data_IF_565341786825
#
_entry.id   IF_565341786825
#
_cell.length_a   1.000
_cell.length_b   1.000
_cell.length_c   1.000
_cell.angle_alpha   90.00
_cell.angle_beta   90.00
_cell.angle_gamma   90.00
#
_symmetry.space_group_name_H-M   'P 1'
#
loop_
_entity.id
_entity.type
_entity.pdbx_description
1 polymer ?
#
# COMPACT_ATOMS: atom_id res chain seq x y z
N UNK A 1 51.94 -46.10 -22.91
CA UNK A 1 51.96 -46.18 -21.72
C UNK A 1 51.90 -44.85 -20.77
N UNK A 2 50.79 -44.26 -20.26
CA UNK A 2 50.61 -42.94 -19.38
C UNK A 2 49.99 -42.03 -20.07
N UNK A 3 48.88 -41.01 -19.82
CA UNK A 3 48.68 -40.78 -18.26
C UNK A 3 48.95 -39.34 -18.40
N UNK A 4 48.12 -38.54 -17.43
CA UNK A 4 46.73 -37.88 -17.44
C UNK A 4 46.43 -37.07 -16.86
N UNK A 5 45.07 -36.44 -16.70
CA UNK A 5 45.22 -34.99 -16.16
C UNK A 5 44.71 -33.94 -16.13
N UNK A 6 43.48 -34.21 -16.86
CA UNK A 6 42.59 -33.24 -17.66
C UNK A 6 41.11 -33.17 -16.58
N UNK A 7 41.31 -32.53 -14.88
CA UNK A 7 40.22 -32.66 -14.24
C UNK A 7 39.80 -31.23 -13.66
N UNK A 8 39.29 -30.45 -14.62
CA UNK A 8 38.21 -29.30 -13.64
C UNK A 8 38.67 -28.10 -12.77
N UNK A 9 38.65 -26.80 -13.13
CA UNK A 9 38.65 -25.56 -12.70
C UNK A 9 37.30 -24.85 -13.25
N UNK A 10 36.43 -25.49 -13.87
CA UNK A 10 35.10 -24.28 -14.41
C UNK A 10 34.22 -25.39 -13.37
N UNK A 11 34.21 -26.08 -12.61
CA UNK A 11 32.61 -26.52 -11.90
C UNK A 11 32.22 -25.39 -10.86
N UNK A 12 33.17 -24.96 -10.36
CA UNK A 12 33.26 -23.83 -8.88
C UNK A 12 33.09 -22.84 -9.23
N UNK A 13 33.52 -22.01 -10.69
CA UNK A 13 32.44 -20.73 -10.81
C UNK A 13 31.41 -20.79 -11.04
N UNK A 14 30.83 -21.86 -12.10
CA UNK A 14 29.37 -22.03 -12.81
C UNK A 14 28.20 -22.07 -11.61
N UNK A 15 28.92 -22.85 -10.16
CA UNK A 15 28.15 -22.83 -9.41
C UNK A 15 27.19 -21.84 -8.62
N UNK A 16 28.66 -20.86 -8.37
CA UNK A 16 28.10 -19.67 -7.66
C UNK A 16 27.49 -18.30 -8.41
N UNK A 17 27.88 -18.78 -9.61
CA UNK A 17 27.18 -17.22 -10.71
C UNK A 17 25.59 -17.47 -10.77
N UNK A 18 25.12 -18.94 -10.78
CA UNK A 18 23.95 -19.66 -11.11
C UNK A 18 22.81 -18.95 -9.13
N UNK A 19 23.72 -19.18 -8.07
CA UNK A 19 23.12 -18.77 -6.89
C UNK A 19 23.05 -17.26 -7.05
N UNK A 20 24.18 -16.27 -7.44
CA UNK A 20 23.90 -15.07 -7.16
C UNK A 20 22.92 -14.08 -8.38
N UNK A 21 22.48 -14.73 -9.63
CA UNK A 21 21.84 -14.48 -10.61
C UNK A 21 20.26 -14.98 -9.99
N UNK A 22 19.92 -15.99 -9.51
CA UNK A 22 19.04 -16.59 -8.85
C UNK A 22 18.26 -15.73 -7.59
N UNK A 23 19.05 -15.11 -6.79
CA UNK A 23 18.65 -13.90 -5.76
C UNK A 23 18.46 -13.14 -6.13
N UNK A 24 19.38 -12.55 -7.59
CA UNK A 24 19.21 -10.80 -7.84
C UNK A 24 17.75 -10.91 -8.81
N UNK A 25 17.46 -12.03 -9.27
CA UNK A 25 15.86 -12.13 -9.81
C UNK A 25 15.09 -12.49 -9.44
N UNK A 26 15.01 -12.90 -7.85
CA UNK A 26 13.63 -12.99 -6.95
C UNK A 26 13.84 -11.81 -6.21
N UNK A 27 14.73 -10.91 -5.76
CA UNK A 27 14.49 -9.25 -5.32
C UNK A 27 14.23 -8.51 -6.41
N UNK A 28 14.47 -8.62 -7.90
CA UNK A 28 13.75 -8.00 -8.89
C UNK A 28 12.59 -8.16 -8.89
N UNK A 29 12.20 -9.64 -8.86
CA UNK A 29 10.77 -10.16 -9.22
C UNK A 29 9.61 -9.62 -7.82
N UNK A 30 10.55 -9.30 -6.61
CA UNK A 30 9.53 -8.43 -5.53
C UNK A 30 9.41 -7.05 -5.81
N UNK A 31 10.50 -6.13 -5.90
CA UNK A 31 10.78 -5.05 -6.50
C UNK A 31 9.48 -4.63 -7.25
N UNK A 32 9.33 -5.50 -8.63
CA UNK A 32 8.36 -5.11 -9.58
C UNK A 32 6.86 -5.21 -9.27
N UNK A 33 6.61 -6.55 -8.47
CA UNK A 33 5.65 -6.88 -8.06
C UNK A 33 4.93 -5.65 -6.87
N UNK A 34 5.69 -5.31 -5.65
CA UNK A 34 6.01 -4.18 -4.89
C UNK A 34 5.37 -2.55 -5.79
N UNK A 35 6.23 -2.16 -7.35
CA UNK A 35 5.98 -1.13 -7.60
C UNK A 35 4.41 -1.24 -8.76
N UNK A 36 4.50 -2.25 -9.34
CA UNK A 36 3.36 -2.64 -9.45
C UNK A 36 1.69 -2.53 -9.02
N UNK A 37 1.92 -3.17 -7.46
CA UNK A 37 0.86 -2.75 -6.79
C UNK A 37 0.51 -1.27 -6.37
N UNK A 38 1.21 -0.74 -6.25
CA UNK A 38 1.44 0.48 -5.58
C UNK A 38 1.14 1.27 -6.77
N UNK A 39 1.12 1.15 -8.03
CA UNK A 39 0.98 2.06 -9.34
C UNK A 39 -0.72 1.51 -9.01
N UNK A 40 -1.20 0.17 -8.70
CA UNK A 40 -2.77 0.16 -8.75
C UNK A 40 -3.42 0.55 -7.56
N UNK A 41 -3.01 0.99 -6.39
CA UNK A 41 -2.86 1.31 -5.32
C UNK A 41 -3.39 2.87 -5.47
N UNK A 42 -2.38 3.52 -6.25
CA UNK A 42 -2.55 4.80 -7.04
C UNK A 42 -3.89 5.37 -7.79
N UNK A 43 -3.99 4.18 -8.91
CA UNK A 43 -5.16 4.60 -9.72
C UNK A 43 -6.28 4.44 -8.95
N UNK A 44 -6.56 3.34 -8.00
CA UNK A 44 -7.95 2.80 -7.83
C UNK A 44 -8.51 4.05 -6.47
N UNK A 45 -7.10 4.46 -6.09
CA UNK A 45 -7.34 5.79 -4.76
C UNK A 45 -7.72 7.00 -5.82
N UNK A 46 -7.05 7.42 -7.10
CA UNK A 46 -7.73 8.59 -7.84
C UNK A 46 -8.93 8.53 -8.39
N UNK A 47 -9.27 7.41 -8.65
CA UNK A 47 -10.76 6.91 -9.21
C UNK A 47 -11.45 7.01 -8.46
N UNK A 48 -11.39 6.63 -6.82
CA UNK A 48 -12.19 7.12 -5.73
C UNK A 48 -12.72 8.55 -5.69
N UNK A 49 -11.30 9.21 -5.73
CA UNK A 49 -11.34 11.08 -5.35
C UNK A 49 -11.92 11.56 -6.49
N UNK A 50 -11.68 11.03 -7.88
CA UNK A 50 -12.22 11.19 -9.17
C UNK A 50 -13.76 11.14 -9.20
N UNK A 51 -14.15 10.04 -8.52
CA UNK A 51 -15.82 9.53 -8.20
C UNK A 51 -16.58 10.02 -6.72
N UNK A 52 -15.93 10.51 -6.10
CA UNK A 52 -16.31 11.32 -4.68
C UNK A 52 -17.20 12.08 -5.26
N UNK A 53 -18.96 12.43 -4.54
CA UNK A 53 -19.65 13.31 -4.69
C UNK A 53 -19.33 14.31 -3.79
N UNK A 54 -18.75 14.27 -2.55
CA UNK A 54 -18.25 14.70 -1.24
C UNK A 54 -17.20 15.98 -2.00
N UNK A 55 -16.53 15.17 -2.42
CA UNK A 55 -15.43 16.09 -2.71
C UNK A 55 -15.43 17.09 -4.37
N UNK A 56 -16.73 16.30 -4.94
CA UNK A 56 -17.06 17.63 -6.09
C UNK A 56 -17.92 18.30 -6.05
N UNK A 57 -18.70 18.28 -4.89
CA UNK A 57 -19.29 19.71 -4.43
C UNK A 57 -19.08 19.93 -3.74
N UNK A 58 -17.73 20.14 -2.89
CA UNK A 58 -16.91 21.04 -2.44
C UNK A 58 -15.68 21.39 -3.54
N UNK A 59 -15.03 21.22 -4.32
CA UNK A 59 -14.12 21.49 -5.11
C UNK A 59 -14.19 21.79 -6.57
N UNK A 60 -15.43 21.65 -6.93
CA UNK A 60 -15.91 20.95 -8.29
C UNK A 60 -15.30 19.90 -8.83
N UNK A 61 -15.19 19.47 -10.23
CA UNK A 61 -14.91 17.94 -11.34
C UNK A 61 -12.94 17.95 -10.38
N UNK A 62 -13.68 16.95 -10.42
CA UNK A 62 -11.70 16.45 -9.61
C UNK A 62 -10.93 15.94 -10.49
N UNK A 63 -9.72 16.87 -10.24
CA UNK A 63 -8.37 16.15 -11.10
C UNK A 63 -7.03 15.76 -10.07
N UNK A 64 -6.63 14.31 -9.83
CA UNK A 64 -5.84 13.80 -9.45
C UNK A 64 -4.13 14.06 -10.09
N UNK A 65 -3.04 14.95 -9.03
CA UNK A 65 -2.08 15.27 -9.56
C UNK A 65 -0.67 14.07 -9.29
N UNK A 66 0.45 13.98 -9.67
CA UNK A 66 1.26 13.21 -9.14
C UNK A 66 1.84 12.51 -8.06
N UNK A 67 2.33 11.78 -7.33
CA UNK A 67 2.49 11.24 -6.44
C UNK A 67 3.43 11.98 -5.60
N UNK A 68 3.05 13.19 -4.69
CA UNK A 68 4.18 13.40 -3.53
C UNK A 68 4.88 12.83 -2.65
N UNK A 69 4.49 12.22 -1.99
CA UNK A 69 5.05 10.88 -1.15
C UNK A 69 4.30 9.29 -1.02
N UNK A 70 5.53 8.39 -0.76
CA UNK A 70 5.14 7.46 -0.72
C UNK A 70 5.55 6.37 -0.09
N UNK A 71 4.91 5.39 0.72
CA UNK A 71 5.58 4.62 2.08
C UNK A 71 4.81 3.30 1.90
N UNK A 72 5.74 2.07 2.12
CA UNK A 72 5.06 0.80 2.15
C UNK A 72 5.89 0.39 3.58
N UNK A 73 5.21 -0.84 4.59
CA UNK A 73 5.48 -0.88 5.10
C UNK A 73 5.02 -2.68 5.29
N UNK A 74 5.48 -3.57 5.93
CA UNK A 74 5.16 -4.90 6.22
C UNK A 74 5.42 -5.39 7.54
N UNK A 75 4.98 -6.07 7.71
CA UNK A 75 4.78 -7.01 9.55
C UNK A 75 4.31 -8.19 8.97
N UNK A 76 4.99 -9.29 9.30
CA UNK A 76 4.70 -10.73 10.11
C UNK A 76 4.99 -11.18 11.35
N UNK A 77 3.83 -11.33 11.88
CA UNK A 77 3.65 -11.90 13.39
C UNK A 77 3.23 -13.00 13.23
N UNK A 78 3.52 -14.10 13.83
CA UNK A 78 2.57 -15.40 13.59
C UNK A 78 2.57 -16.10 12.80
N UNK A 79 3.28 -15.95 11.58
CA UNK A 79 2.55 -16.56 10.12
C UNK A 79 1.74 -15.53 9.64
N UNK A 80 1.09 -14.30 10.16
CA UNK A 80 0.29 -13.85 9.71
C UNK A 80 1.15 -12.43 9.19
N UNK A 81 0.82 -11.98 7.61
CA UNK A 81 1.27 -10.95 7.04
C UNK A 81 0.10 -10.03 7.06
N UNK A 82 0.78 -8.79 7.55
CA UNK A 82 0.08 -7.49 7.49
C UNK A 82 1.07 -6.36 6.34
N UNK A 83 0.49 -6.14 5.46
CA UNK A 83 0.93 -5.20 4.39
C UNK A 83 0.35 -3.73 5.00
N UNK A 84 1.34 -2.37 5.29
CA UNK A 84 0.65 -0.66 4.93
C UNK A 84 0.95 -0.07 3.72
N UNK A 85 0.11 0.29 2.91
CA UNK A 85 0.42 1.23 1.77
C UNK A 85 0.13 2.74 2.41
N UNK A 86 0.78 3.63 2.21
CA UNK A 86 0.65 5.28 2.58
C UNK A 86 1.08 6.30 1.38
N UNK A 87 0.17 6.92 0.32
CA UNK A 87 0.62 7.72 -0.72
C UNK A 87 0.13 8.85 -0.28
N UNK A 88 0.27 9.96 -0.68
CA UNK A 88 0.16 11.26 -0.83
C UNK A 88 -0.33 11.93 -2.01
N UNK A 89 -1.01 12.76 -2.17
CA UNK A 89 -1.04 13.36 -3.59
C UNK A 89 -2.00 14.43 -3.70
N UNK A 90 -1.61 15.69 -4.43
CA UNK A 90 -2.53 16.82 -4.94
C UNK A 90 -3.44 16.86 -5.36
N UNK A 91 -4.72 17.41 -4.97
CA UNK A 91 -6.23 17.28 -5.55
C UNK A 91 -6.50 18.78 -5.90
N UNK A 92 -6.87 18.74 -7.12
CA UNK A 92 -7.26 19.66 -7.75
C UNK A 92 -8.62 19.83 -7.86
N UNK A 93 -9.58 20.76 -7.99
CA UNK A 93 -10.71 21.26 -8.46
C UNK A 93 -10.69 21.85 -9.80
N UNK A 94 -12.10 21.89 -10.44
CA UNK A 94 -12.44 22.66 -11.32
C UNK A 94 -12.80 24.43 -10.80
N UNK A 95 -13.23 24.20 -10.06
CA UNK A 95 -13.60 25.28 -8.96
C UNK A 95 -12.51 26.40 -8.34
N UNK A 96 -11.22 25.87 -8.84
CA UNK A 96 -10.20 26.87 -8.30
C UNK A 96 -9.90 26.16 -6.96
N UNK A 97 -10.28 25.33 -6.13
CA UNK A 97 -9.76 24.78 -4.55
C UNK A 97 -8.72 23.48 -5.26
N UNK A 98 -8.03 23.64 -4.22
CA UNK A 98 -7.20 22.60 -3.65
C UNK A 98 -7.17 21.63 -2.45
N UNK A 99 -6.36 20.41 -2.74
CA UNK A 99 -6.00 20.03 -1.88
C UNK A 99 -4.71 18.51 -1.36
N UNK A 100 -4.82 18.21 -0.64
CA UNK A 100 -3.79 17.27 -0.41
C UNK A 100 -4.73 16.25 -0.15
N UNK A 101 -4.49 14.50 -0.57
CA UNK A 101 -5.50 13.34 -0.05
C UNK A 101 -4.31 12.71 0.33
N UNK A 102 -4.18 12.25 1.67
CA UNK A 102 -3.85 10.98 2.06
C UNK A 102 -4.53 9.71 2.11
N UNK A 103 -3.75 8.79 1.60
CA UNK A 103 -4.08 7.44 1.04
C UNK A 103 -3.49 6.52 2.14
N UNK A 104 -4.56 5.59 2.96
CA UNK A 104 -3.97 4.49 3.77
C UNK A 104 -4.80 3.51 3.29
N UNK A 105 -3.55 2.32 3.12
CA UNK A 105 -4.18 0.90 2.19
C UNK A 105 -3.56 -0.51 3.19
N UNK A 106 -4.31 -0.63 4.10
CA UNK A 106 -4.19 -2.03 4.92
C UNK A 106 -4.44 -3.26 4.56
N UNK A 107 -3.48 -4.24 4.00
CA UNK A 107 -3.80 -5.44 3.42
C UNK A 107 -3.45 -6.47 4.64
N UNK A 108 -4.24 -7.25 5.51
CA UNK A 108 -4.11 -8.36 5.99
C UNK A 108 -4.79 -9.68 5.67
N UNK A 109 -4.24 -11.07 6.46
CA UNK A 109 -5.04 -12.13 5.89
C UNK A 109 -6.29 -12.03 5.70
N UNK A 110 -6.44 -13.10 4.87
CA UNK A 110 -8.08 -13.42 4.19
C UNK A 110 -8.53 -14.00 5.49
N UNK A 111 -9.36 -13.73 5.78
CA UNK A 111 -10.17 -14.40 7.13
C UNK A 111 -10.97 -15.64 6.65
N UNK A 112 -10.38 -16.48 6.53
CA UNK A 112 -11.09 -17.78 6.27
C UNK A 112 -12.26 -17.97 7.01
N UNK A 113 -13.74 -18.00 7.05
CA UNK A 113 -14.81 -18.19 7.95
C UNK A 113 -15.86 -17.77 7.83
N UNK A 114 -15.87 -16.33 7.04
CA UNK A 114 -17.20 -15.71 7.50
C UNK A 114 -16.95 -14.66 6.22
N UNK A 115 -18.09 -14.89 5.37
CA UNK A 115 -18.36 -13.58 4.28
C UNK A 115 -17.74 -13.01 3.85
N UNK A 116 -16.76 -13.51 2.75
CA UNK A 116 -16.10 -12.72 1.57
C UNK A 116 -15.48 -11.56 1.09
N UNK A 117 -15.11 -10.44 2.35
CA UNK A 117 -14.08 -9.52 2.62
C UNK A 117 -12.80 -9.55 2.57
N UNK A 118 -12.09 -9.14 1.28
CA UNK A 118 -10.47 -8.85 1.38
C UNK A 118 -10.46 -8.31 2.23
N UNK A 119 -8.99 -8.87 2.90
CA UNK A 119 -8.71 -8.34 4.30
C UNK A 119 -8.07 -6.81 4.20
N UNK A 120 -8.00 -6.06 2.97
CA UNK A 120 -7.62 -5.04 2.45
C UNK A 120 -8.80 -3.97 2.56
N UNK A 121 -8.86 -3.10 3.58
CA UNK A 121 -9.37 -1.92 3.70
C UNK A 121 -8.03 -0.47 3.22
N UNK A 122 -8.82 0.67 2.20
CA UNK A 122 -8.62 1.73 1.64
C UNK A 122 -9.46 2.85 2.47
N UNK A 123 -8.63 3.55 3.02
CA UNK A 123 -9.12 4.72 3.52
C UNK A 123 -8.00 6.10 3.07
N UNK A 124 -9.05 7.28 3.12
CA UNK A 124 -8.80 8.15 2.14
C UNK A 124 -9.09 9.90 2.93
N UNK A 125 -8.21 10.16 3.00
CA UNK A 125 -8.86 11.63 3.66
C UNK A 125 -8.08 12.62 2.65
N UNK A 126 -8.94 13.91 2.36
CA UNK A 126 -8.67 14.93 1.90
C UNK A 126 -8.50 16.39 2.66
N UNK A 127 -7.32 16.71 2.85
CA UNK A 127 -7.07 18.06 3.39
C UNK A 127 -7.23 18.86 2.45
N UNK A 128 -8.58 20.15 2.49
CA UNK A 128 -8.85 21.08 1.46
C UNK A 128 -7.77 22.28 1.92
N UNK A 129 -7.45 23.17 0.99
CA UNK A 129 -6.52 24.44 1.20
C UNK A 129 -7.63 25.49 2.09
N UNK A 130 -8.64 25.01 1.88
CA UNK A 130 -9.29 25.91 3.44
C UNK A 130 -9.61 25.38 4.54
N UNK A 131 -8.51 24.44 4.82
CA UNK A 131 -8.36 23.92 6.52
C UNK A 131 -9.34 23.06 6.33
N UNK A 132 -10.57 22.46 5.67
CA UNK A 132 -11.47 21.45 5.60
C UNK A 132 -10.85 20.03 5.53
N UNK A 133 -11.33 19.03 6.04
CA UNK A 133 -11.14 17.95 5.88
C UNK A 133 -12.42 17.05 5.34
N UNK A 134 -12.43 15.81 4.60
CA UNK A 134 -13.23 15.32 4.00
C UNK A 134 -13.02 13.52 3.32
N UNK A 135 -13.12 12.84 4.80
CA UNK A 135 -13.14 11.87 4.51
C UNK A 135 -14.11 11.13 3.14
N UNK A 136 -12.93 10.18 2.49
CA UNK A 136 -13.97 9.74 0.93
C UNK A 136 -13.91 8.14 0.96
N UNK A 137 -15.43 7.91 2.02
CA UNK A 137 -15.65 6.72 2.38
C UNK A 137 -16.31 6.27 1.32
N UNK A 138 -16.72 6.93 -0.17
CA UNK A 138 -16.91 6.22 -1.16
C UNK A 138 -16.71 5.28 -1.95
N UNK A 139 -17.05 3.87 -1.35
CA UNK A 139 -16.20 2.38 -1.41
C UNK A 139 -16.50 2.49 -3.98
N UNK A 140 -15.89 1.51 -4.03
CA UNK A 140 -16.42 1.25 -5.63
C UNK A 140 -17.12 0.66 -5.50
N UNK A 141 -17.99 0.91 -6.77
CA UNK A 141 -19.37 0.77 -7.01
C UNK A 141 -19.19 -1.00 -7.12
N UNK A 142 -19.63 -1.61 -6.75
CA UNK A 142 -19.18 -3.12 -6.80
C UNK A 142 -19.06 -4.14 -5.54
N UNK A 143 -20.17 -3.98 -4.54
CA UNK A 143 -20.24 -4.77 -3.25
C UNK A 143 -21.39 -4.58 -2.19
N UNK A 144 -22.52 -4.84 -2.65
CA UNK A 144 -23.79 -4.89 -2.07
C UNK A 144 -23.39 -4.88 -0.53
N UNK A 145 -23.57 -4.35 0.74
CA UNK A 145 -24.03 -4.19 1.83
C UNK A 145 -23.99 -3.16 2.79
N UNK A 146 -25.43 -3.15 2.67
CA UNK A 146 -26.09 -1.94 3.53
C UNK A 146 -25.71 -1.96 5.16
N UNK A 147 -25.38 -1.10 5.93
CA UNK A 147 -25.54 -1.12 7.56
C UNK A 147 -24.77 0.19 8.14
N UNK A 148 -24.83 1.35 8.23
CA UNK A 148 -25.50 2.06 9.07
C UNK A 148 -23.95 2.00 10.29
N UNK A 149 -24.02 3.76 10.34
CA UNK A 149 -23.76 3.88 12.07
C UNK A 149 -22.50 3.33 12.48
N UNK A 150 -21.31 3.37 11.85
CA UNK A 150 -20.29 2.10 12.87
C UNK A 150 -19.40 3.24 12.65
N UNK A 151 -18.88 3.86 14.19
CA UNK A 151 -17.52 4.48 14.71
C UNK A 151 -16.57 4.49 13.99
N UNK A 152 -15.66 5.06 13.00
CA UNK A 152 -14.63 4.98 12.67
C UNK A 152 -13.30 4.75 13.85
N UNK A 153 -12.90 3.83 13.88
CA UNK A 153 -11.60 3.48 14.48
C UNK A 153 -10.90 4.14 14.48
N UNK A 154 -10.81 5.37 14.71
CA UNK A 154 -9.75 6.23 15.34
C UNK A 154 -8.82 5.51 15.81
N UNK A 155 -7.16 5.43 14.79
CA UNK A 155 -6.42 4.50 15.82
C UNK A 155 -5.85 5.48 16.53
N UNK A 156 -5.59 5.99 17.81
CA UNK A 156 -4.99 6.20 18.29
C UNK A 156 -3.95 5.46 18.58
N UNK A 157 -2.56 6.00 18.70
CA UNK A 157 -1.57 5.78 19.17
C UNK A 157 -0.63 6.24 20.25
N UNK A 158 -1.04 5.80 21.21
CA UNK A 158 -0.79 6.46 22.68
C UNK A 158 1.01 5.41 22.45
N UNK A 159 1.66 6.27 22.98
CA UNK A 159 3.33 5.96 23.18
C UNK A 159 3.11 5.66 24.62
N UNK A 160 3.17 4.33 24.91
CA UNK A 160 3.49 4.05 26.25
C UNK A 160 5.43 3.74 26.29
N UNK A 161 6.10 4.47 27.16
CA UNK A 161 7.22 4.63 27.23
C UNK A 161 7.42 3.18 28.53
N UNK A 162 8.07 2.22 27.71
CA UNK A 162 8.15 1.22 29.01
C UNK A 162 9.47 1.53 29.55
N UNK A 163 9.01 1.68 30.94
CA UNK A 163 10.35 2.06 31.67
C UNK A 163 10.73 0.85 32.23
N UNK A 164 12.37 0.41 31.71
CA UNK A 164 12.63 -1.04 32.16
C UNK A 164 14.07 -0.29 33.48
N UNK A 165 12.80 -0.65 34.66
CA UNK A 165 13.79 0.06 35.81
C UNK A 165 13.56 -1.21 36.83
N UNK A 166 14.31 -1.98 36.23
CA UNK A 166 14.61 -3.21 37.95
C UNK A 166 15.58 -3.45 38.29
N UNK A 167 16.02 -2.59 39.71
CA UNK A 167 16.13 -3.46 40.80
C UNK A 167 15.85 -3.33 42.13
#
# INVERSE_FOLDING_TARGET
MGGGGGLLPNLLGRAVGGLLNAAVSQLGAQLDAAAKEQAGVYEEAAARLQGSAKLRSRLGAVTVGPLISQASSGSSINGVVTKQIMLVMPVYGSGGGAGTAQVSVVEGPQQRGGGGGSGRTMQITVRTSDGGVIAVDDGPAGGGGGGSGGRGNVIDVEFREVDSNKK
#
